data_IF_172640382935
#
_entry.id   IF_172640382935
#
_cell.length_a   1.000
_cell.length_b   1.000
_cell.length_c   1.000
_cell.angle_alpha   90.00
_cell.angle_beta   90.00
_cell.angle_gamma   90.00
#
_symmetry.space_group_name_H-M   'P 1'
#
loop_
_entity.id
_entity.type
_entity.pdbx_description
1 polymer ?
#
# COMPACT_ATOMS: atom_id res chain seq x y z
N UNK A 1 -21.39 -5.97 5.57
CA UNK A 1 -20.37 -6.53 6.57
C UNK A 1 -19.90 -7.77 6.56
N UNK A 2 -20.62 -8.69 5.39
CA UNK A 2 -20.12 -10.10 5.62
C UNK A 2 -18.78 -10.70 4.39
N UNK A 3 -18.55 -10.17 3.73
CA UNK A 3 -17.85 -10.44 2.29
C UNK A 3 -16.49 -10.46 2.19
N UNK A 4 -15.73 -9.17 2.98
CA UNK A 4 -14.25 -9.14 2.96
C UNK A 4 -13.81 -9.69 4.04
N UNK A 5 -14.47 -10.02 4.90
CA UNK A 5 -13.72 -10.96 6.43
C UNK A 5 -13.84 -12.68 5.98
N UNK A 6 -15.39 -12.79 5.17
CA UNK A 6 -15.02 -13.87 4.90
C UNK A 6 -13.98 -14.25 4.15
N UNK A 7 -13.64 -14.03 2.67
CA UNK A 7 -12.20 -14.56 2.45
C UNK A 7 -11.12 -14.31 3.00
N UNK A 8 -10.83 -13.75 3.07
CA UNK A 8 -9.32 -12.79 3.83
C UNK A 8 -9.63 -14.20 5.06
N UNK A 9 -10.23 -14.24 6.06
CA UNK A 9 -10.74 -15.49 6.72
C UNK A 9 -10.45 -16.57 6.41
N UNK A 10 -11.26 -17.07 5.52
CA UNK A 10 -11.04 -17.89 4.79
C UNK A 10 -9.67 -18.75 4.46
N UNK A 11 -8.71 -17.61 3.90
CA UNK A 11 -7.62 -18.10 3.88
C UNK A 11 -6.53 -17.81 5.07
N UNK A 12 -6.58 -16.42 5.72
CA UNK A 12 -5.99 -16.22 6.91
C UNK A 12 -6.35 -16.80 8.16
N UNK A 13 -7.56 -17.64 8.11
CA UNK A 13 -7.81 -18.61 9.47
C UNK A 13 -7.39 -20.31 8.97
N UNK A 14 -6.94 -20.23 7.86
CA UNK A 14 -5.77 -21.18 7.43
C UNK A 14 -4.68 -21.57 7.84
N UNK A 15 -4.06 -20.09 8.05
CA UNK A 15 -2.50 -20.11 8.10
C UNK A 15 -2.75 -19.93 9.92
N UNK A 16 -4.05 -18.76 10.58
CA UNK A 16 -3.99 -19.16 11.87
C UNK A 16 -4.41 -20.20 12.55
N UNK A 17 -4.51 -21.38 11.88
CA UNK A 17 -4.29 -22.31 12.42
C UNK A 17 -3.28 -23.46 12.18
N UNK A 18 -2.27 -23.32 12.40
CA UNK A 18 -1.10 -24.35 12.50
C UNK A 18 -1.30 -24.70 14.30
N UNK A 19 -1.57 -24.89 15.02
CA UNK A 19 -1.24 -25.23 16.04
C UNK A 19 -0.88 -26.63 16.44
N UNK A 20 0.00 -27.51 15.46
CA UNK A 20 0.70 -28.66 15.93
C UNK A 20 1.28 -28.63 17.49
N UNK A 21 1.78 -27.71 18.28
CA UNK A 21 2.93 -27.63 18.80
C UNK A 21 3.19 -26.32 19.77
N UNK A 22 2.46 -25.70 20.15
CA UNK A 22 2.26 -24.90 21.12
C UNK A 22 3.52 -23.67 20.97
N UNK A 23 3.67 -23.14 19.82
CA UNK A 23 4.58 -22.43 18.97
C UNK A 23 4.11 -20.80 18.76
N UNK A 24 4.90 -19.86 18.64
CA UNK A 24 4.65 -18.51 18.88
C UNK A 24 4.74 -18.51 16.93
N UNK A 25 3.26 -18.02 16.58
CA UNK A 25 4.00 -17.06 14.70
C UNK A 25 4.34 -16.16 15.04
N UNK A 26 5.06 -15.78 14.52
CA UNK A 26 5.42 -14.01 14.57
C UNK A 26 4.45 -13.44 13.29
N UNK A 27 4.01 -12.17 13.71
CA UNK A 27 3.71 -11.04 13.06
C UNK A 27 3.75 -11.32 11.67
N UNK A 28 5.34 -10.96 11.52
CA UNK A 28 5.95 -10.84 9.90
C UNK A 28 5.58 -12.34 9.53
N UNK A 29 5.25 -13.16 9.60
CA UNK A 29 5.10 -14.61 9.13
C UNK A 29 3.58 -14.69 8.00
N UNK A 30 2.93 -13.87 8.96
CA UNK A 30 1.70 -13.55 8.23
C UNK A 30 1.27 -12.54 7.25
N UNK A 31 2.16 -11.34 7.78
CA UNK A 31 2.23 -9.91 6.70
C UNK A 31 3.02 -10.88 5.37
N UNK A 32 4.38 -11.53 5.39
CA UNK A 32 4.86 -11.97 4.40
C UNK A 32 3.42 -12.72 3.54
N UNK A 33 2.85 -13.53 4.09
CA UNK A 33 1.50 -14.34 3.29
C UNK A 33 0.77 -13.11 2.30
N UNK A 34 0.44 -12.31 2.81
CA UNK A 34 -0.37 -11.69 2.80
C UNK A 34 0.06 -10.28 1.62
N UNK A 35 1.41 -9.78 1.86
CA UNK A 35 2.40 -9.14 0.71
C UNK A 35 2.48 -10.50 -0.43
N UNK A 36 2.53 -11.85 -0.72
CA UNK A 36 2.56 -12.58 -1.50
C UNK A 36 1.16 -12.30 -2.61
N UNK A 37 0.25 -12.50 -1.55
CA UNK A 37 -1.45 -12.87 -2.19
C UNK A 37 -1.47 -11.52 -3.13
N UNK A 38 -1.50 -10.15 -1.75
CA UNK A 38 -1.56 -9.29 -2.70
C UNK A 38 -0.83 -8.72 -3.84
N UNK A 39 0.57 -8.66 -4.10
CA UNK A 39 1.43 -8.30 -4.85
C UNK A 39 0.81 -9.30 -6.18
N UNK A 40 0.08 -10.47 -6.87
CA UNK A 40 -0.63 -10.91 -7.75
C UNK A 40 -1.81 -10.12 -7.69
N UNK A 41 -2.92 -9.81 -7.04
CA UNK A 41 -4.15 -9.86 -7.05
C UNK A 41 -4.47 -8.03 -6.67
N UNK A 42 -3.92 -7.43 -5.89
CA UNK A 42 -4.07 -6.45 -5.78
C UNK A 42 -3.72 -5.19 -7.42
N UNK A 43 -4.88 -4.40 -7.75
CA UNK A 43 -4.65 -3.21 -8.83
C UNK A 43 -3.82 -2.46 -8.22
N UNK A 44 -2.38 -2.25 -9.25
CA UNK A 44 -1.43 -0.78 -8.51
C UNK A 44 -2.40 0.38 -8.94
N UNK A 45 -1.80 1.71 -8.10
CA UNK A 45 -2.49 2.76 -8.14
C UNK A 45 -1.52 3.92 -7.59
N UNK A 46 -1.55 5.37 -7.76
CA UNK A 46 -0.98 6.33 -7.08
C UNK A 46 -1.66 6.94 -5.81
N UNK A 47 -1.00 7.34 -5.19
CA UNK A 47 -1.98 8.17 -3.67
C UNK A 47 -0.92 8.68 -3.33
N UNK A 48 -0.66 10.06 -3.25
CA UNK A 48 0.01 10.80 -2.49
C UNK A 48 -0.24 10.97 -1.07
N UNK A 49 0.17 11.04 -0.18
CA UNK A 49 -0.22 10.88 1.28
C UNK A 49 -0.21 12.01 2.06
N UNK A 50 1.15 13.29 1.38
CA UNK A 50 1.63 14.48 2.17
C UNK A 50 2.15 15.24 0.58
N UNK A 51 0.95 15.40 0.09
CA UNK A 51 1.24 16.20 -0.81
C UNK A 51 2.26 17.65 -1.19
N UNK A 52 3.28 17.99 -2.06
CA UNK A 52 3.85 19.10 -2.26
C UNK A 52 3.79 19.12 -3.64
N UNK A 53 3.06 20.62 -4.47
CA UNK A 53 2.80 20.49 -5.37
C UNK A 53 4.17 21.19 -6.20
N UNK A 54 4.28 20.80 -7.37
CA UNK A 54 4.64 20.51 -8.58
C UNK A 54 4.27 21.23 -9.68
N UNK A 55 4.89 22.26 -10.27
CA UNK A 55 4.36 22.94 -11.83
C UNK A 55 5.13 22.62 -13.01
N UNK A 56 5.28 22.01 -13.99
CA UNK A 56 5.39 21.83 -14.57
C UNK A 56 5.84 23.01 -15.66
N UNK A 57 6.82 23.47 -15.71
CA UNK A 57 7.51 25.26 -16.92
C UNK A 57 7.09 25.02 -18.41
N UNK A 58 7.13 23.70 -18.46
CA UNK A 58 7.26 23.71 -20.28
C UNK A 58 6.20 23.18 -20.67
N UNK A 59 5.04 22.49 -20.11
CA UNK A 59 3.97 22.48 -20.60
C UNK A 59 2.92 23.16 -20.40
N UNK A 60 1.78 23.39 -21.57
CA UNK A 60 0.88 23.95 -21.52
C UNK A 60 -0.26 24.08 -20.72
N UNK A 61 -0.69 25.12 -20.04
CA UNK A 61 -1.75 24.89 -18.94
C UNK A 61 -3.00 24.18 -18.78
N UNK A 62 -3.55 24.13 -20.43
CA UNK A 62 -4.55 23.41 -20.86
C UNK A 62 -4.50 22.30 -21.30
N UNK A 63 -3.21 21.92 -20.76
CA UNK A 63 -2.80 20.72 -22.01
C UNK A 63 -2.91 19.56 -20.79
N UNK A 64 -3.36 17.71 -21.37
CA UNK A 64 -3.88 16.52 -20.39
C UNK A 64 -3.11 15.67 -21.52
N UNK A 65 -1.96 15.13 -21.09
CA UNK A 65 -1.43 13.99 -21.61
C UNK A 65 -1.73 12.81 -21.02
N UNK A 66 -2.28 11.57 -21.59
CA UNK A 66 -2.99 10.14 -20.78
C UNK A 66 -1.97 9.20 -20.85
N UNK A 67 -0.80 9.14 -19.52
CA UNK A 67 -0.22 8.24 -19.83
C UNK A 67 -0.99 7.00 -19.31
N UNK A 68 -0.18 5.84 -19.59
CA UNK A 68 -0.82 4.58 -19.60
C UNK A 68 0.41 3.78 -18.05
N UNK A 69 -0.40 3.80 -17.14
CA UNK A 69 -0.33 2.98 -16.19
C UNK A 69 -0.61 1.19 -15.87
N UNK A 70 0.37 0.63 -15.23
CA UNK A 70 0.16 -1.03 -15.25
C UNK A 70 -0.27 -1.41 -13.92
N UNK A 71 -1.14 -1.93 -14.35
CA UNK A 71 -2.44 -1.88 -12.49
C UNK A 71 -1.23 -3.57 -12.28
N UNK A 72 -1.19 -4.48 -13.17
CA UNK A 72 -0.31 -5.74 -11.95
C UNK A 72 1.61 -6.02 -12.83
N UNK A 73 2.43 -6.28 -12.36
CA UNK A 73 3.57 -6.24 -12.74
C UNK A 73 3.60 -8.18 -13.89
N UNK A 74 2.41 -9.07 -13.35
CA UNK A 74 2.42 -10.05 -14.33
C UNK A 74 1.72 -9.76 -15.65
N UNK A 75 1.03 -8.74 -15.57
CA UNK A 75 -0.09 -8.87 -16.70
C UNK A 75 1.26 -8.15 -18.22
N UNK A 76 0.82 -9.50 -18.76
CA UNK A 76 0.98 -9.30 -20.45
C UNK A 76 0.84 -8.17 -21.48
N UNK A 77 1.57 -7.59 -22.00
CA UNK A 77 1.60 -6.40 -22.52
C UNK A 77 0.56 -6.23 -24.06
N UNK A 78 0.14 -7.19 -23.69
CA UNK A 78 -1.05 -7.22 -24.87
C UNK A 78 -2.34 -7.03 -24.46
N UNK A 79 -2.83 -6.92 -22.92
CA UNK A 79 -4.04 -6.98 -22.36
C UNK A 79 -4.29 -5.59 -22.15
N UNK A 80 -5.32 -4.84 -23.05
CA UNK A 80 -5.64 -3.46 -22.75
C UNK A 80 -6.29 -3.03 -21.77
N UNK A 81 -7.03 -3.89 -20.57
CA UNK A 81 -7.67 -4.13 -19.52
C UNK A 81 -6.42 -3.62 -18.23
N UNK A 82 -5.04 -4.51 -18.56
CA UNK A 82 -3.91 -4.46 -17.18
C UNK A 82 -3.23 -2.95 -17.16
N UNK A 83 -4.01 -2.10 -17.95
CA UNK A 83 -4.06 -0.61 -17.79
C UNK A 83 -4.73 0.01 -17.47
N UNK A 84 -4.23 1.47 -16.69
CA UNK A 84 -5.41 2.70 -16.99
C UNK A 84 -4.35 3.84 -17.01
N UNK A 85 -5.61 4.52 -17.73
CA UNK A 85 -5.22 5.84 -17.76
C UNK A 85 -4.83 6.82 -16.59
N UNK A 86 -3.94 7.86 -16.96
CA UNK A 86 -3.53 8.80 -15.94
C UNK A 86 -3.15 10.11 -16.07
N UNK A 87 -3.90 11.10 -16.01
CA UNK A 87 -3.90 12.40 -16.75
C UNK A 87 -2.39 13.32 -15.81
N UNK A 88 -1.83 13.45 -17.07
CA UNK A 88 -0.29 14.28 -16.90
C UNK A 88 -0.50 15.63 -16.97
N UNK A 89 -0.84 16.90 -16.12
CA UNK A 89 -1.11 18.20 -16.08
C UNK A 89 -0.28 18.55 -15.85
N UNK A 90 0.01 20.03 -16.23
CA UNK A 90 1.14 21.25 -15.64
C UNK A 90 1.38 21.49 -13.61
N UNK A 91 0.02 20.67 -13.34
CA UNK A 91 -0.22 20.62 -11.68
C UNK A 91 -0.06 19.72 -11.58
N UNK A 92 0.85 18.77 -10.67
CA UNK A 92 1.36 17.67 -9.81
C UNK A 92 1.77 17.53 -8.87
N UNK A 93 1.63 16.76 -7.86
CA UNK A 93 1.64 16.35 -6.60
C UNK A 93 2.98 15.12 -6.17
N UNK A 94 3.97 15.49 -5.11
CA UNK A 94 4.69 13.98 -4.89
C UNK A 94 4.53 14.22 -3.49
N UNK A 95 5.43 12.98 -2.88
CA UNK A 95 5.09 12.95 -1.20
C UNK A 95 5.85 14.23 -1.00
N UNK A 96 5.95 14.58 0.00
CA UNK A 96 6.83 15.41 0.82
C UNK A 96 8.02 15.17 1.15
N UNK A 97 8.01 14.09 1.24
CA UNK A 97 9.18 12.80 1.80
C UNK A 97 10.29 12.54 0.63
N UNK A 98 9.62 12.99 -0.81
CA UNK A 98 10.27 11.96 -2.45
C UNK A 98 10.95 14.21 -2.34
N UNK A 99 10.94 15.13 -2.00
CA UNK A 99 11.87 16.48 -2.10
C UNK A 99 12.83 16.70 -0.91
N UNK A 100 13.95 17.22 -1.17
CA UNK A 100 15.30 17.92 -0.07
C UNK A 100 15.54 18.96 -0.98
N UNK A 101 15.74 19.87 0.01
CA UNK A 101 16.93 21.42 -0.25
C UNK A 101 18.48 20.45 -0.47
N UNK A 102 19.01 19.64 0.23
CA UNK A 102 19.97 19.46 -0.17
C UNK A 102 20.38 18.20 -0.75
N UNK A 103 20.88 17.40 -1.57
CA UNK A 103 21.48 16.34 -3.03
C UNK A 103 21.96 15.63 -2.01
N UNK A 104 22.04 14.00 -1.91
CA UNK A 104 23.61 13.35 -1.57
C UNK A 104 23.35 12.04 -3.11
N UNK A 105 24.61 11.65 -2.43
CA UNK A 105 24.75 10.75 -3.80
C UNK A 105 23.48 9.91 -3.37
N UNK A 106 23.82 9.20 -2.04
CA UNK A 106 22.44 8.04 -1.72
C UNK A 106 21.38 8.80 -1.82
N UNK A 107 20.63 9.53 -2.17
CA UNK A 107 19.46 10.10 -2.18
C UNK A 107 18.66 9.78 -3.68
N UNK A 108 17.80 9.20 -3.63
CA UNK A 108 16.87 8.83 -4.74
C UNK A 108 15.39 9.71 -5.18
N UNK A 109 14.99 10.37 -4.43
CA UNK A 109 14.27 11.59 -4.35
C UNK A 109 15.22 12.62 -5.46
N UNK A 110 13.72 14.30 -5.22
CA UNK A 110 14.14 15.13 -6.04
C UNK A 110 14.61 16.26 -5.24
N UNK A 111 15.71 17.30 -5.95
CA UNK A 111 15.97 18.22 -5.18
C UNK A 111 16.74 19.51 -6.19
N UNK A 112 17.03 20.57 -5.95
CA UNK A 112 17.14 21.46 -6.89
C UNK A 112 18.04 21.10 -7.82
N UNK A 113 18.11 21.35 -9.30
CA UNK A 113 18.76 20.82 -9.94
C UNK A 113 18.86 19.94 -10.73
N UNK A 114 18.35 18.44 -10.21
CA UNK A 114 18.19 17.03 -9.51
C UNK A 114 17.17 16.77 -10.95
N UNK A 115 16.96 15.21 -11.75
CA UNK A 115 16.23 14.88 -12.11
C UNK A 115 15.81 13.54 -11.47
N UNK A 116 14.39 12.86 -11.88
CA UNK A 116 13.46 12.45 -11.53
C UNK A 116 12.84 11.70 -12.32
N UNK A 117 12.56 10.20 -12.46
CA UNK A 117 11.30 9.30 -13.29
C UNK A 117 10.35 9.86 -12.52
N UNK A 118 8.84 10.26 -13.08
CA UNK A 118 7.51 9.96 -12.32
C UNK A 118 7.14 8.74 -13.10
N UNK A 119 6.65 7.83 -12.22
CA UNK A 119 6.52 6.66 -12.36
C UNK A 119 5.83 6.60 -13.68
N UNK A 120 5.46 5.97 -14.87
CA UNK A 120 4.72 5.55 -16.35
C UNK A 120 4.45 6.72 -16.53
N UNK A 121 5.63 8.25 -16.45
CA UNK A 121 4.79 9.27 -17.01
C UNK A 121 6.70 9.68 -17.85
N UNK A 122 6.87 10.61 -17.20
CA UNK A 122 8.05 11.58 -17.75
C UNK A 122 9.36 11.94 -16.70
N UNK A 123 11.01 11.97 -17.33
CA UNK A 123 11.88 12.45 -15.93
C UNK A 123 11.52 14.28 -16.46
N UNK A 124 11.02 14.41 -15.06
CA UNK A 124 11.06 16.11 -14.62
C UNK A 124 12.37 16.37 -13.67
N UNK A 125 13.09 17.23 -14.19
CA UNK A 125 14.48 18.34 -13.23
C UNK A 125 13.71 19.45 -12.94
N UNK A 126 13.49 19.29 -11.32
CA UNK A 126 13.54 20.45 -10.58
C UNK A 126 14.53 22.08 -10.72
N UNK A 127 13.85 22.96 -11.53
CA UNK A 127 14.62 24.49 -11.93
C UNK A 127 14.08 25.27 -10.53
N UNK A 128 13.42 25.42 -10.15
CA UNK A 128 13.59 26.22 -9.23
C UNK A 128 12.37 25.73 -7.98
N UNK A 129 12.45 26.15 -6.63
CA UNK A 129 11.59 25.97 -5.31
C UNK A 129 11.28 27.13 -4.78
N UNK A 130 9.88 27.23 -4.64
CA UNK A 130 9.75 28.22 -3.27
C UNK A 130 9.54 27.88 -2.20
N UNK A 131 9.71 28.54 -1.61
CA UNK A 131 10.09 28.04 0.03
C UNK A 131 9.25 29.25 1.14
N UNK A 132 8.55 29.02 2.22
CA UNK A 132 7.64 29.40 2.98
C UNK A 132 8.13 29.91 4.38
N UNK A 133 7.71 30.02 5.00
CA UNK A 133 8.29 31.41 6.31
C UNK A 133 9.37 30.46 6.95
N UNK A 134 9.66 28.97 6.69
CA UNK A 134 10.54 28.61 7.16
C UNK A 134 11.42 27.98 6.33
N UNK A 135 12.96 27.77 5.78
CA UNK A 135 13.23 26.91 4.73
C UNK A 135 13.44 25.47 4.23
N UNK A 136 12.90 25.11 5.20
CA UNK A 136 12.59 23.49 4.93
C UNK A 136 10.94 23.32 4.73
N UNK A 137 10.55 24.15 5.12
CA UNK A 137 8.75 24.32 4.15
C UNK A 137 9.05 24.63 2.62
N UNK A 138 8.56 23.63 1.69
CA UNK A 138 8.83 23.57 0.28
C UNK A 138 7.52 23.87 0.14
N UNK A 139 6.68 25.06 -0.21
CA UNK A 139 5.26 25.56 -1.03
C UNK A 139 5.37 25.02 -2.42
N UNK A 140 6.11 25.28 -3.23
CA UNK A 140 5.88 24.94 -4.31
C UNK A 140 7.45 24.68 -5.44
N UNK A 141 7.36 23.39 -5.90
CA UNK A 141 8.67 23.29 -6.82
C UNK A 141 8.03 23.06 -8.16
N UNK A 142 9.37 24.15 -8.94
CA UNK A 142 9.23 24.22 -10.89
C UNK A 142 9.90 22.85 -11.22
N UNK A 143 9.64 22.37 -12.01
CA UNK A 143 9.98 21.46 -13.34
C UNK A 143 10.18 21.66 -14.31
N UNK A 144 10.69 21.08 -15.14
CA UNK A 144 10.60 20.68 -16.35
C UNK A 144 10.56 19.18 -16.56
N UNK A 145 9.72 18.94 -18.12
CA UNK A 145 9.70 17.70 -17.96
C UNK A 145 10.34 17.38 -19.63
N UNK A 146 11.07 15.97 -19.59
CA UNK A 146 11.37 15.68 -20.58
C UNK A 146 10.73 14.30 -21.52
N UNK A 147 9.98 15.17 -22.31
CA UNK A 147 8.97 14.24 -23.46
C UNK A 147 9.53 13.18 -23.97
N UNK A 148 10.99 13.58 -24.51
CA UNK A 148 11.68 12.88 -25.21
C UNK A 148 12.90 11.53 -24.68
N UNK A 149 12.71 11.82 -23.11
CA UNK A 149 13.13 10.96 -21.71
C UNK A 149 14.28 10.76 -22.37
N UNK A 150 15.25 11.58 -23.00
CA UNK A 150 16.75 11.31 -22.69
C UNK A 150 17.59 11.14 -21.55
N UNK A 151 16.57 12.21 -20.31
CA UNK A 151 17.22 11.17 -19.18
C UNK A 151 16.51 10.19 -18.66
N UNK A 152 17.68 10.11 -17.64
CA UNK A 152 17.69 8.40 -17.41
C UNK A 152 18.25 8.53 -16.06
N UNK A 153 17.17 9.23 -15.36
CA UNK A 153 17.35 9.39 -13.85
C UNK A 153 17.29 8.21 -12.70
N UNK A 154 18.24 8.58 -11.88
CA UNK A 154 18.10 7.26 -10.68
C UNK A 154 16.67 6.51 -9.71
N UNK A 155 16.38 7.79 -9.66
CA UNK A 155 15.13 7.64 -8.69
C UNK A 155 13.35 7.83 -9.56
N UNK A 156 12.89 6.96 -9.36
CA UNK A 156 11.13 6.90 -9.21
C UNK A 156 10.29 7.53 -8.25
N UNK A 157 9.63 8.25 -9.03
CA UNK A 157 8.27 8.88 -7.72
C UNK A 157 6.94 8.19 -7.95
N UNK A 158 6.11 8.09 -7.48
CA UNK A 158 4.97 7.79 -7.45
C UNK A 158 4.23 9.76 -7.54
N UNK A 159 2.88 9.65 -8.12
CA UNK A 159 2.64 11.38 -7.94
C UNK A 159 1.06 10.98 -8.61
N UNK A 160 0.26 12.01 -8.15
CA UNK A 160 -0.93 12.44 -8.64
C UNK A 160 -0.84 13.82 -9.28
N UNK A 161 -1.50 13.97 -10.27
CA UNK A 161 -1.64 15.43 -11.49
C UNK A 161 -3.42 15.45 -11.00
N UNK A 162 -3.22 17.09 -11.10
CA UNK A 162 -4.57 17.72 -11.21
C UNK A 162 -5.60 16.53 -13.05
N UNK A 163 -6.78 16.08 -12.37
CA UNK A 163 -7.86 15.28 -13.21
C UNK A 163 -7.76 16.17 -14.27
N UNK A 164 -7.89 17.76 -14.56
CA UNK A 164 -8.26 18.31 -15.36
C UNK A 164 -7.43 19.98 -14.80
N UNK A 165 -6.97 21.04 -16.08
CA UNK A 165 -6.64 21.98 -14.95
C UNK A 165 -7.68 22.89 -14.44
N UNK A 166 -6.85 23.32 -13.42
CA UNK A 166 -7.47 23.79 -12.51
C UNK A 166 -8.88 23.34 -11.18
N UNK A 167 -8.54 21.69 -11.27
CA UNK A 167 -9.62 21.11 -10.83
C UNK A 167 -8.57 20.23 -9.99
N UNK A 168 -8.65 20.39 -8.47
CA UNK A 168 -7.92 19.56 -7.52
C UNK A 168 -8.11 17.64 -7.63
N UNK A 169 -7.27 17.01 -7.26
CA UNK A 169 -7.15 15.69 -7.12
C UNK A 169 -8.34 15.44 -6.55
N UNK A 170 -8.63 13.63 -6.37
CA UNK A 170 -9.78 13.17 -5.43
C UNK A 170 -8.86 13.24 -3.78
N UNK A 171 -10.00 13.79 -2.69
CA UNK A 171 -9.04 13.54 -1.89
C UNK A 171 -9.80 12.43 -1.02
N UNK A 172 -8.75 11.94 -0.08
CA UNK A 172 -9.31 10.62 0.26
C UNK A 172 -8.32 10.05 1.75
N UNK A 173 -9.86 9.63 2.47
CA UNK A 173 -8.58 9.43 4.21
C UNK A 173 -7.81 7.82 3.93
N UNK A 174 -6.51 8.00 4.66
CA UNK A 174 -5.67 6.84 4.39
C UNK A 174 -5.32 6.82 6.12
N UNK A 175 -5.97 5.38 6.27
CA UNK A 175 -5.65 5.37 7.64
C UNK A 175 -4.29 4.02 7.78
N UNK A 176 -2.68 4.37 8.45
CA UNK A 176 -1.74 3.75 8.58
C UNK A 176 -2.10 3.09 10.09
N UNK A 177 -1.84 1.82 9.47
CA UNK A 177 -1.98 0.98 11.01
C UNK A 177 -0.25 0.69 10.90
N UNK A 178 0.04 0.08 12.52
CA UNK A 178 1.61 -0.32 12.92
C UNK A 178 1.02 -1.33 13.75
N UNK A 179 1.94 -2.02 14.71
CA UNK A 179 1.92 -2.81 15.80
C UNK A 179 0.81 -2.10 16.82
N UNK A 180 -0.20 -3.09 17.19
CA UNK A 180 -0.89 -2.48 18.70
C UNK A 180 -0.09 -2.27 20.30
N UNK A 181 0.86 -3.23 19.92
CA UNK A 181 1.35 -3.47 21.16
C UNK A 181 3.19 -3.08 21.16
N UNK A 182 3.70 -2.61 21.98
CA UNK A 182 5.14 -2.71 21.94
C UNK A 182 6.12 -3.39 21.93
N UNK A 183 5.71 -4.53 22.79
CA UNK A 183 6.25 -5.67 23.51
C UNK A 183 6.11 -6.99 22.31
N UNK A 184 6.56 -7.91 22.03
CA UNK A 184 6.53 -8.80 21.06
C UNK A 184 5.35 -9.87 21.50
N UNK A 185 5.49 -10.31 22.65
CA UNK A 185 4.42 -10.99 23.65
C UNK A 185 4.18 -10.48 24.72
N UNK A 186 2.75 -9.25 24.61
CA UNK A 186 1.95 -8.56 25.41
C UNK A 186 1.44 -9.53 26.99
N UNK A 187 1.22 -10.77 26.01
CA UNK A 187 0.69 -11.54 27.17
C UNK A 187 1.58 -11.90 28.44
N UNK A 188 3.00 -11.88 28.47
CA UNK A 188 3.97 -12.03 29.72
C UNK A 188 3.59 -10.99 30.54
N UNK A 189 3.49 -9.60 30.49
CA UNK A 189 3.42 -8.55 30.53
C UNK A 189 2.35 -8.56 31.66
N UNK A 190 2.68 -8.16 33.23
CA UNK A 190 2.15 -7.84 34.50
C UNK A 190 0.81 -6.87 34.17
N UNK A 191 1.44 -5.86 33.50
CA UNK A 191 0.69 -4.69 32.76
C UNK A 191 0.24 -4.65 31.14
N UNK A 192 -0.73 -5.46 30.79
CA UNK A 192 -0.55 -5.19 28.91
C UNK A 192 -0.85 -4.01 28.74
N UNK A 193 -2.11 -3.57 29.98
CA UNK A 193 -2.68 -2.22 29.48
C UNK A 193 -1.89 -1.00 29.41
N UNK A 194 -0.67 -0.92 29.52
CA UNK A 194 0.34 0.10 29.66
C UNK A 194 1.71 -0.22 28.21
N UNK A 195 1.61 -1.50 27.41
CA UNK A 195 1.99 -1.33 26.55
C UNK A 195 1.15 -1.30 24.76
N UNK A 196 -0.08 0.03 24.92
CA UNK A 196 0.05 -0.32 23.44
C UNK A 196 0.88 0.85 22.95
N UNK A 197 1.18 0.78 21.64
CA UNK A 197 2.19 1.56 20.57
C UNK A 197 1.03 3.03 20.59
N UNK A 198 1.19 4.06 21.06
CA UNK A 198 0.80 5.48 20.88
C UNK A 198 0.83 6.07 18.89
N UNK A 199 1.76 5.01 18.62
CA UNK A 199 1.71 5.07 16.93
C UNK A 199 1.28 4.28 16.47
N UNK A 200 0.11 3.34 16.99
CA UNK A 200 -0.36 2.02 16.03
C UNK A 200 -1.08 2.56 15.33
N UNK A 201 -1.45 3.82 15.24
CA UNK A 201 -2.65 4.46 14.05
C UNK A 201 -2.10 5.98 13.78
N UNK A 202 -2.00 5.98 12.80
CA UNK A 202 -2.05 7.78 11.83
C UNK A 202 -3.24 7.75 11.22
N UNK A 203 -3.91 8.61 11.21
CA UNK A 203 -5.10 9.30 9.89
C UNK A 203 -4.18 10.60 9.31
N UNK A 204 -4.31 10.22 7.73
CA UNK A 204 -4.24 11.21 7.32
C UNK A 204 -5.52 11.80 6.35
N UNK A 205 -6.42 12.77 6.62
CA UNK A 205 -7.43 13.19 6.16
C UNK A 205 -7.54 13.45 4.58
N UNK A 206 -6.86 14.56 4.24
CA UNK A 206 -6.51 14.84 2.97
C UNK A 206 -5.20 14.41 2.02
N UNK A 207 -4.99 12.88 2.02
CA UNK A 207 -4.28 12.76 0.68
C UNK A 207 -5.10 12.59 -0.72
N UNK A 208 -4.11 12.76 -1.76
CA UNK A 208 -4.58 13.03 -2.25
C UNK A 208 -4.38 11.66 -3.72
N UNK A 209 -5.47 11.41 -4.45
CA UNK A 209 -5.62 10.07 -5.10
C UNK A 209 -5.85 10.40 -6.91
N UNK A 210 -5.79 9.23 -7.67
CA UNK A 210 -6.08 9.25 -8.71
C UNK A 210 -8.39 9.71 -8.54
N UNK A 211 -8.53 9.83 -9.92
CA UNK A 211 -10.07 9.91 -9.67
C UNK A 211 -10.72 8.82 -9.78
N UNK A 212 -9.51 7.88 -10.81
CA UNK A 212 -10.42 6.54 -10.52
C UNK A 212 -10.78 5.72 -9.00
N UNK A 213 -9.95 5.95 -8.09
CA UNK A 213 -10.50 6.08 -6.79
C UNK A 213 -12.27 6.36 -6.18
N UNK A 214 -12.17 7.08 -6.62
CA UNK A 214 -13.36 7.33 -6.54
C UNK A 214 -14.63 6.45 -6.71
N UNK A 215 -14.83 5.67 -7.51
CA UNK A 215 -15.17 4.38 -7.87
C UNK A 215 -15.21 3.08 -7.20
N UNK A 216 -14.10 3.50 -6.18
CA UNK A 216 -13.77 2.24 -4.88
C UNK A 216 -14.41 1.59 -4.00
N UNK A 217 -15.07 0.50 -3.74
CA UNK A 217 -16.49 -0.21 -2.99
C UNK A 217 -15.36 -0.91 -1.83
N UNK A 218 -16.46 -1.42 -0.88
CA UNK A 218 -16.14 -2.26 0.12
C UNK A 218 -15.38 -3.46 0.10
N UNK A 219 -14.21 -3.28 0.54
CA UNK A 219 -13.13 -4.80 -0.14
C UNK A 219 -12.56 -4.74 -1.05
N UNK A 220 -12.50 -3.64 -1.71
CA UNK A 220 -11.20 -3.38 -3.24
C UNK A 220 -9.92 -3.38 -2.02
N UNK A 221 -9.35 -3.96 -2.84
CA UNK A 221 -8.20 -3.93 -2.36
C UNK A 221 -6.63 -2.95 -3.65
N UNK A 222 -6.12 -2.27 -3.08
CA UNK A 222 -4.92 -1.52 -3.89
C UNK A 222 -3.61 -1.85 -3.36
N UNK A 223 -2.57 -1.63 -4.49
CA UNK A 223 -1.36 -1.45 -4.16
C UNK A 223 -0.58 0.00 -4.13
N UNK A 224 -0.91 0.69 -3.08
CA UNK A 224 -0.50 2.12 -3.41
C UNK A 224 0.59 2.13 -3.97
N UNK A 225 1.47 2.81 -4.91
CA UNK A 225 2.53 2.85 -5.63
C UNK A 225 3.88 3.23 -4.46
N UNK A 226 4.63 2.23 -4.05
CA UNK A 226 5.88 2.61 -2.95
C UNK A 226 5.85 2.92 -1.73
N UNK A 227 3.67 2.99 -1.48
CA UNK A 227 3.18 2.83 0.05
C UNK A 227 3.33 2.06 0.84
N UNK A 228 2.65 0.67 0.09
CA UNK A 228 2.15 -0.58 0.85
C UNK A 228 0.43 -1.38 0.31
N UNK A 229 -0.24 -2.32 0.70
CA UNK A 229 -1.56 -2.39 0.50
C UNK A 229 -2.53 -2.06 0.90
N UNK A 230 -3.60 -1.72 0.50
CA UNK A 230 -4.30 -1.04 1.28
C UNK A 230 -6.10 -1.70 0.93
N UNK A 231 -6.94 -1.32 1.62
CA UNK A 231 -8.01 -2.32 1.72
C UNK A 231 -9.49 -1.02 1.75
N UNK A 232 -10.71 -0.78 1.03
CA UNK A 232 -11.26 0.05 1.50
C UNK A 232 -12.40 -0.27 2.78
N UNK A 233 -12.59 0.78 3.23
CA UNK A 233 -13.01 0.71 4.83
C UNK A 233 -14.21 0.76 5.00
N UNK A 234 -15.16 0.12 5.52
CA UNK A 234 -16.60 0.92 5.84
C UNK A 234 -17.25 1.91 6.18
N UNK A 235 -16.35 2.79 6.36
CA UNK A 235 -16.52 4.13 7.08
C UNK A 235 -16.15 5.17 5.33
N UNK A 236 -16.21 4.38 4.34
CA UNK A 236 -16.15 5.13 3.14
C UNK A 236 -17.68 5.45 2.22
N UNK A 237 -17.66 6.30 1.83
CA UNK A 237 -19.11 6.86 1.56
C UNK A 237 -18.54 7.93 0.04
N UNK A 238 -19.78 7.80 -0.86
CA UNK A 238 -19.63 8.79 -1.64
C UNK A 238 -19.00 10.19 -1.86
N UNK A 239 -18.49 10.31 -0.91
CA UNK A 239 -18.15 11.99 -0.45
C UNK A 239 -16.15 11.86 -0.39
N UNK A 240 -16.32 11.13 0.91
CA UNK A 240 -14.85 10.27 1.57
C UNK A 240 -14.41 9.15 1.72
N UNK A 241 -14.06 8.88 0.21
CA UNK A 241 -13.37 7.66 0.32
C UNK A 241 -11.94 7.57 1.63
N UNK A 242 -12.52 6.22 2.23
CA UNK A 242 -11.70 5.78 3.03
C UNK A 242 -10.67 4.51 3.28
N UNK A 243 -9.29 4.44 3.24
CA UNK A 243 -8.23 3.54 3.00
C UNK A 243 -7.67 2.85 4.15
N UNK A 244 -7.31 1.66 4.46
CA UNK A 244 -6.50 1.21 5.71
C UNK A 244 -5.59 0.76 5.04
N UNK A 245 -4.38 0.77 5.41
CA UNK A 245 -2.90 0.38 5.27
C UNK A 245 -3.77 -1.23 5.72
N UNK A 246 -3.19 -2.10 4.81
CA UNK A 246 -2.98 -3.65 5.47
C UNK A 246 -1.67 -3.87 5.72
N UNK A 247 -0.67 -3.71 4.63
CA UNK A 247 0.37 -4.76 5.19
C UNK A 247 1.59 -3.24 3.84
N UNK A 248 2.93 -2.72 4.65
CA UNK A 248 3.90 -2.08 4.25
C UNK A 248 4.25 -2.96 2.69
N UNK A 249 4.66 -2.69 2.03
CA UNK A 249 5.39 -2.78 0.91
C UNK A 249 6.77 -3.86 1.61
N UNK A 250 7.19 -3.59 2.21
CA UNK A 250 8.95 -3.91 2.57
C UNK A 250 8.49 -4.89 4.28
N UNK A 251 9.27 -6.09 4.28
CA UNK A 251 9.67 -6.50 5.92
C UNK A 251 10.41 -5.78 6.57
N UNK A 252 9.84 -4.90 7.55
CA UNK A 252 10.70 -4.33 8.42
C UNK A 252 11.48 -4.75 9.02
N UNK A 253 11.75 -6.24 8.94
CA UNK A 253 12.58 -7.62 9.48
C UNK A 253 13.85 -7.67 8.21
N UNK A 254 15.13 -7.39 9.16
CA UNK A 254 16.49 -7.36 8.09
C UNK A 254 16.56 -8.48 7.06
N UNK A 255 17.00 -8.71 6.18
CA UNK A 255 17.60 -9.53 4.71
C UNK A 255 17.96 -10.77 5.64
N UNK A 256 18.19 -10.95 6.63
CA UNK A 256 18.91 -12.35 7.28
C UNK A 256 17.78 -13.11 7.56
N UNK A 257 16.78 -12.60 8.46
CA UNK A 257 15.60 -13.78 8.58
C UNK A 257 14.72 -14.26 7.61
N UNK A 258 14.59 -13.39 6.10
CA UNK A 258 14.05 -14.12 5.14
C UNK A 258 14.92 -15.26 4.31
N UNK A 259 16.35 -15.08 4.84
CA UNK A 259 16.80 -16.33 4.16
C UNK A 259 17.04 -17.48 5.02
N UNK A 260 16.46 -17.37 6.38
CA UNK A 260 16.36 -18.38 7.04
C UNK A 260 14.97 -19.00 6.98
N UNK A 261 13.98 -18.27 6.92
CA UNK A 261 12.85 -18.78 6.13
C UNK A 261 12.53 -19.78 5.09
N UNK A 262 13.51 -19.19 3.99
CA UNK A 262 13.24 -19.85 3.08
C UNK A 262 14.50 -21.22 2.90
N UNK A 263 14.94 -21.21 3.78
CA UNK A 263 16.06 -22.32 4.28
C UNK A 263 14.97 -23.48 4.94
N UNK A 264 14.08 -23.21 5.74
CA UNK A 264 13.20 -23.49 6.50
C UNK A 264 12.12 -24.61 5.74
N UNK A 265 11.77 -23.65 4.44
CA UNK A 265 10.84 -24.65 3.29
C UNK A 265 11.81 -26.02 2.79
N UNK A 266 12.74 -25.69 2.52
CA UNK A 266 13.33 -27.09 2.04
C UNK A 266 13.51 -27.76 2.70
N UNK A 267 13.08 -27.94 4.29
CA UNK A 267 13.33 -29.08 5.11
C UNK A 267 11.68 -30.01 5.05
N UNK A 268 10.94 -29.36 4.58
CA UNK A 268 9.54 -29.82 4.36
C UNK A 268 9.51 -31.08 2.68
N UNK A 269 9.99 -32.22 3.09
CA UNK A 269 9.05 -33.20 1.99
C UNK A 269 7.73 -33.37 2.65
N UNK A 270 6.80 -32.91 1.61
CA UNK A 270 5.57 -34.05 1.60
C UNK A 270 5.74 -35.67 1.02
N UNK A 271 5.50 -35.94 1.91
CA UNK A 271 5.45 -37.83 1.98
C UNK A 271 3.41 -37.37 1.70
N UNK A 272 3.60 -38.28 0.06
CA UNK A 272 2.49 -38.92 -0.61
C UNK A 272 2.62 -40.10 -0.47
N UNK A 273 1.69 -41.02 0.24
CA UNK A 273 1.39 -42.54 0.09
C UNK A 273 0.19 -42.55 -0.33
N UNK A 274 0.16 -43.02 -1.81
CA UNK A 274 -0.97 -43.89 -2.19
C UNK A 274 -2.56 -43.38 -1.53
N UNK A 275 -2.92 -42.58 -3.09
CA UNK A 275 -4.48 -43.09 -3.40
C UNK A 275 -5.49 -43.25 -2.45
N UNK A 276 -6.11 -42.59 -1.14
CA UNK A 276 -7.41 -42.59 -0.70
C UNK A 276 -7.11 -41.20 0.58
N UNK A 277 -8.39 -40.20 0.27
CA UNK A 277 -8.61 -39.21 0.73
C UNK A 277 -9.31 -39.41 2.08
N UNK A 278 -9.25 -39.51 3.22
CA UNK A 278 -9.58 -39.69 4.63
C UNK A 278 -9.36 -38.52 5.26
N UNK A 279 -10.88 -37.92 5.11
CA UNK A 279 -10.96 -36.51 5.76
C UNK A 279 -11.38 -36.90 7.19
N UNK A 280 -9.86 -36.34 8.43
CA UNK A 280 -9.60 -36.85 9.82
C UNK A 280 -11.28 -36.54 10.41
N UNK A 281 -11.93 -36.88 11.16
CA UNK A 281 -13.28 -36.60 11.92
C UNK A 281 -12.72 -35.24 12.93
N UNK A 282 -11.57 -35.06 13.40
CA UNK A 282 -11.01 -33.69 13.94
C UNK A 282 -11.19 -32.70 13.56
N UNK A 283 -11.12 -32.68 12.00
CA UNK A 283 -11.98 -31.41 10.80
C UNK A 283 -13.14 -31.38 11.28
N UNK A 284 -13.88 -32.20 11.42
CA UNK A 284 -15.93 -31.84 11.80
C UNK A 284 -15.81 -31.22 12.74
N UNK A 285 -15.46 -31.70 14.12
CA UNK A 285 -15.38 -30.85 15.17
C UNK A 285 -14.99 -29.55 15.46
N UNK A 286 -13.56 -28.94 14.68
CA UNK A 286 -13.30 -27.70 14.48
C UNK A 286 -14.45 -26.72 13.80
N UNK A 287 -14.86 -27.14 12.32
CA UNK A 287 -15.76 -26.37 11.74
C UNK A 287 -17.41 -26.11 12.86
N UNK A 288 -17.76 -26.95 13.68
CA UNK A 288 -18.81 -26.79 14.46
C UNK A 288 -18.70 -25.34 15.87
N UNK A 289 -17.06 -25.66 16.69
CA UNK A 289 -16.91 -24.78 17.17
C UNK A 289 -16.56 -23.33 16.48
N UNK A 290 -16.21 -23.19 15.14
CA UNK A 290 -16.62 -21.89 14.42
C UNK A 290 -17.45 -21.72 14.01
N UNK A 291 -18.53 -22.05 13.71
CA UNK A 291 -19.93 -21.75 13.99
C UNK A 291 -20.35 -21.17 14.75
N UNK A 292 -20.24 -21.87 15.79
CA UNK A 292 -20.55 -21.14 17.49
C UNK A 292 -20.35 -20.02 18.00
N UNK A 293 -18.56 -19.79 17.99
CA UNK A 293 -17.97 -18.62 18.04
C UNK A 293 -18.23 -17.40 16.55
N UNK A 294 -18.62 -17.69 15.58
CA UNK A 294 -19.00 -16.85 14.84
C UNK A 294 -20.91 -16.38 14.94
N UNK A 295 -21.47 -17.21 15.58
CA UNK A 295 -22.70 -16.82 16.01
C UNK A 295 -22.88 -15.98 17.22
N UNK A 296 -21.86 -16.20 17.81
CA UNK A 296 -21.26 -15.20 19.12
C UNK A 296 -20.74 -14.33 18.79
N UNK A 297 -19.63 -14.16 18.26
CA UNK A 297 -19.26 -12.63 17.50
C UNK A 297 -20.56 -11.90 16.63
N UNK A 298 -21.50 -12.57 16.08
CA UNK A 298 -22.61 -11.67 15.01
C UNK A 298 -23.99 -11.17 16.53
N UNK A 299 -23.46 -11.57 17.62
CA UNK A 299 -24.54 -11.61 18.46
C UNK A 299 -23.76 -10.17 19.14
N UNK A 300 -22.64 -10.15 18.95
CA UNK A 300 -22.33 -9.01 19.84
C UNK A 300 -22.02 -7.40 19.09
N UNK A 301 -22.06 -7.37 17.87
CA UNK A 301 -22.29 -6.43 16.67
C UNK A 301 -24.02 -5.85 16.86
N UNK A 302 -24.84 -6.64 17.25
CA UNK A 302 -26.26 -6.18 17.45
C UNK A 302 -26.49 -5.36 18.76
N UNK A 303 -25.41 -5.00 19.31
CA UNK A 303 -25.49 -4.22 20.63
C UNK A 303 -25.37 -2.57 20.54
#
# INVERSE_FOLDING_TARGET
MHCVLSLLFKKVTLLVIVYSDNSMIHIDRLEYYIREELNKTAPRTTVVLHPVKVVITNLDNESIINVDAKKWPAALSNDGSSYYKVPFTSILYIERSDFRKNDSKDYYGLAPGKSVLLRYAFPIKCTDVIYGDDENSVIEIHAEYDFLKKTKPKGVLHWVAQPSPGVEPLKVEVRLFEKLFLSENPAELEDWLSDPNPNSKEVIHEAYAVLSLASAVLGDKYQFERLGYFAVDPDTNSEKPVFNRTVTLRDAYSKGNLALLKRKESRWVVWTEKNNIIFSTKLFNATQAIERIIRLMESWTQL
#
